data_IF_990164966809
#
_entry.id   IF_990164966809
#
_cell.length_a   1.000
_cell.length_b   1.000
_cell.length_c   1.000
_cell.angle_alpha   90.00
_cell.angle_beta   90.00
_cell.angle_gamma   90.00
#
_symmetry.space_group_name_H-M   'P 1'
#
loop_
_entity.id
_entity.type
_entity.pdbx_description
1 polymer ?
#
# COMPACT_ATOMS: atom_id res chain seq x y z
N UNK A 1 13.33 9.12 -6.18
CA UNK A 1 12.15 8.96 -7.05
C UNK A 1 11.44 8.06 -5.44
N UNK A 2 10.51 8.07 -5.99
CA UNK A 2 9.75 7.59 -4.77
C UNK A 2 9.66 5.82 -5.00
N UNK A 3 9.97 5.22 -5.86
CA UNK A 3 10.05 3.82 -6.08
C UNK A 3 10.75 3.24 -5.26
N UNK A 4 12.16 3.64 -5.66
CA UNK A 4 13.15 3.42 -4.32
C UNK A 4 12.90 3.05 -2.75
N UNK A 5 12.29 3.61 -2.48
CA UNK A 5 11.47 3.87 -1.22
C UNK A 5 10.61 2.87 -1.05
N UNK A 6 9.71 2.63 -2.03
CA UNK A 6 8.76 1.85 -2.04
C UNK A 6 9.43 0.40 -2.21
N UNK A 7 10.56 0.44 -2.26
CA UNK A 7 11.16 -0.82 -2.62
C UNK A 7 11.83 -1.39 -1.15
N UNK A 8 12.31 -0.19 -0.37
CA UNK A 8 12.71 -0.16 0.80
C UNK A 8 11.98 -0.63 1.96
N UNK A 9 10.59 -0.20 1.66
CA UNK A 9 9.40 -0.70 2.32
C UNK A 9 8.76 -2.09 2.33
N UNK A 10 9.24 -2.13 0.77
CA UNK A 10 8.76 -3.69 0.61
C UNK A 10 9.51 -4.57 2.03
N UNK A 11 10.43 -4.56 1.70
CA UNK A 11 12.09 -5.07 2.40
C UNK A 11 11.83 -5.35 3.82
N UNK A 12 11.40 -3.91 4.44
CA UNK A 12 10.99 -3.70 5.51
C UNK A 12 9.77 -4.75 5.67
N UNK A 13 8.73 -4.90 5.01
CA UNK A 13 7.27 -5.20 5.42
C UNK A 13 7.86 -7.04 5.19
N UNK A 14 8.63 -7.47 4.50
CA UNK A 14 9.23 -9.10 4.54
C UNK A 14 9.83 -9.58 5.69
N UNK A 15 10.53 -8.87 6.28
CA UNK A 15 11.40 -9.06 7.50
C UNK A 15 10.78 -8.65 8.46
N UNK A 16 9.38 -7.95 8.55
CA UNK A 16 8.75 -7.85 9.56
C UNK A 16 8.10 -9.45 10.04
N UNK A 17 7.75 -9.40 11.12
CA UNK A 17 6.54 -10.23 11.73
C UNK A 17 5.27 -9.71 11.87
N UNK A 18 4.75 -10.05 11.08
CA UNK A 18 3.09 -8.89 10.63
C UNK A 18 1.94 -9.69 11.57
N UNK A 19 1.25 -9.41 12.17
CA UNK A 19 0.20 -9.75 12.54
C UNK A 19 -0.91 -9.93 11.84
N UNK A 20 -2.13 -10.87 11.17
CA UNK A 20 -2.58 -10.70 9.96
C UNK A 20 -4.21 -10.53 10.99
N UNK A 21 -4.42 -9.14 11.64
CA UNK A 21 -5.08 -9.08 11.96
C UNK A 21 -6.65 -8.37 11.52
N UNK A 22 -6.48 -7.90 10.52
CA UNK A 22 -7.15 -7.35 9.00
C UNK A 22 -7.63 -5.65 9.72
N UNK A 23 -6.11 -5.25 10.68
CA UNK A 23 -6.14 -3.88 10.31
C UNK A 23 -4.91 -2.85 10.02
N UNK A 24 -3.93 -3.65 9.23
CA UNK A 24 -3.31 -2.87 8.65
C UNK A 24 -1.73 -2.11 9.94
N UNK A 25 -2.37 -2.58 11.04
CA UNK A 25 -1.38 -1.70 12.05
C UNK A 25 0.19 -1.94 12.17
N UNK A 26 0.09 -3.40 12.08
CA UNK A 26 1.63 -3.88 12.29
C UNK A 26 2.24 -2.97 11.10
N UNK A 27 1.52 -3.15 9.76
CA UNK A 27 2.14 -2.64 8.34
C UNK A 27 2.63 -1.22 8.55
N UNK A 28 1.74 -0.05 8.99
CA UNK A 28 1.84 0.91 9.48
C UNK A 28 3.12 1.00 10.47
N UNK A 29 3.14 0.51 11.42
CA UNK A 29 4.07 0.33 12.65
C UNK A 29 5.44 -0.14 11.59
N UNK A 30 5.48 -0.27 10.76
CA UNK A 30 6.69 -0.96 10.03
C UNK A 30 7.26 -0.02 9.03
N UNK A 31 6.16 0.70 8.66
CA UNK A 31 6.93 1.64 7.44
C UNK A 31 6.68 2.51 7.80
N UNK A 32 6.44 3.00 9.43
CA UNK A 32 7.10 4.85 9.77
C UNK A 32 8.66 4.67 10.50
N UNK A 33 8.96 3.07 10.82
CA UNK A 33 10.27 2.67 11.20
C UNK A 33 11.49 3.54 10.21
N UNK A 34 10.79 3.42 8.77
CA UNK A 34 11.61 3.73 7.90
C UNK A 34 12.07 5.19 8.06
N UNK A 35 12.93 5.65 7.75
CA UNK A 35 13.96 6.80 7.90
C UNK A 35 13.53 7.91 7.10
N UNK A 36 13.03 7.65 6.16
CA UNK A 36 12.73 8.94 5.04
C UNK A 36 11.12 8.47 4.55
N UNK A 37 10.09 8.51 5.79
CA UNK A 37 8.75 8.48 6.21
C UNK A 37 8.29 9.62 6.82
N UNK A 38 7.67 10.15 6.13
CA UNK A 38 7.06 11.68 6.98
C UNK A 38 6.28 11.21 7.94
N UNK A 39 4.85 10.06 7.50
CA UNK A 39 4.28 9.69 8.42
C UNK A 39 3.31 8.49 7.62
N UNK A 40 2.77 7.69 8.08
CA UNK A 40 2.00 6.13 7.76
C UNK A 40 0.85 6.64 8.48
N UNK A 41 -0.18 6.50 8.18
CA UNK A 41 -1.56 5.93 8.52
C UNK A 41 -2.75 5.23 8.23
N UNK A 42 -3.65 5.12 8.89
CA UNK A 42 -4.73 4.19 8.31
C UNK A 42 -5.92 4.92 8.53
N UNK A 43 -6.60 5.26 7.79
CA UNK A 43 -7.78 6.17 7.88
C UNK A 43 -9.45 4.98 7.44
N UNK A 44 -9.97 5.27 8.71
CA UNK A 44 -11.06 4.03 8.45
C UNK A 44 -12.30 5.08 8.50
N UNK A 45 -13.13 4.15 7.42
CA UNK A 45 -14.15 4.84 7.25
C UNK A 45 -15.72 4.21 7.10
N UNK A 46 -16.83 3.98 8.57
CA UNK A 46 -17.69 3.22 8.49
C UNK A 46 -18.70 2.96 6.88
N UNK A 47 -18.67 1.43 6.61
CA UNK A 47 -20.11 2.06 5.83
C UNK A 47 -21.28 1.38 6.40
N UNK A 48 -21.96 0.68 5.75
CA UNK A 48 -23.40 0.18 6.15
C UNK A 48 -22.92 -1.52 6.03
N UNK A 49 -23.66 -2.26 7.05
CA UNK A 49 -24.08 -4.23 6.33
C UNK A 49 -22.31 -4.94 7.01
N UNK A 50 -22.04 -3.77 8.31
CA UNK A 50 -20.47 -4.49 8.80
C UNK A 50 -19.03 -4.43 8.12
N UNK A 51 -19.35 -3.76 6.86
CA UNK A 51 -18.09 -2.97 6.21
C UNK A 51 -17.63 -2.09 5.84
N UNK A 52 -16.21 -1.90 6.32
CA UNK A 52 -15.47 -0.58 6.25
C UNK A 52 -14.63 -0.31 5.09
N UNK A 53 -14.64 1.03 4.89
CA UNK A 53 -14.04 1.17 3.69
C UNK A 53 -12.38 1.36 4.91
N UNK A 54 -11.40 1.33 4.54
CA UNK A 54 -9.99 1.06 5.15
C UNK A 54 -8.98 1.81 3.96
N UNK A 55 -8.07 3.29 4.32
CA UNK A 55 -7.26 3.22 3.28
C UNK A 55 -5.77 3.28 4.34
N UNK A 56 -5.06 2.72 3.89
CA UNK A 56 -3.56 2.91 4.09
C UNK A 56 -3.01 4.02 3.22
N UNK A 57 -2.50 5.09 4.10
CA UNK A 57 -1.86 6.06 3.31
C UNK A 57 -0.40 6.34 4.02
N UNK A 58 0.34 6.57 2.92
CA UNK A 58 2.24 6.60 3.39
C UNK A 58 2.70 8.12 2.45
N UNK A 59 3.22 8.76 3.07
CA UNK A 59 4.32 10.13 2.59
C UNK A 59 5.36 10.13 2.84
N UNK A 60 6.24 10.22 2.29
CA UNK A 60 7.29 10.90 1.93
C UNK A 60 7.98 12.13 1.59
N UNK A 61 9.26 12.16 1.45
CA UNK A 61 9.75 13.46 1.15
C UNK A 61 9.22 13.79 -0.92
N UNK A 62 9.72 12.42 -1.12
CA UNK A 62 9.49 11.87 -2.61
C UNK A 62 8.24 11.87 -3.36
N UNK A 63 7.08 11.16 -2.24
CA UNK A 63 5.77 10.82 -2.68
C UNK A 63 5.31 10.82 -2.14
N UNK A 64 4.02 9.79 -2.27
CA UNK A 64 2.76 9.68 -1.41
C UNK A 64 2.48 8.15 -2.09
N UNK A 65 1.79 7.52 -1.29
CA UNK A 65 0.97 6.60 -1.64
C UNK A 65 -0.95 5.76 -0.89
N UNK A 66 -1.59 5.85 -1.15
CA UNK A 66 -2.68 5.57 -1.51
C UNK A 66 -2.90 4.21 -1.68
N UNK A 67 -3.26 3.06 -0.62
CA UNK A 67 -4.00 1.83 -0.78
C UNK A 67 -5.44 2.23 -0.20
N UNK A 68 -6.40 2.11 -0.83
CA UNK A 68 -7.33 1.84 -0.84
C UNK A 68 -8.66 0.23 -0.26
N UNK A 69 -9.15 0.18 0.81
CA UNK A 69 -9.67 -1.57 0.32
C UNK A 69 -11.18 -1.15 1.25
N UNK A 70 -11.81 -2.50 1.01
CA UNK A 70 -13.29 -2.67 1.15
C UNK A 70 -12.73 -3.88 2.24
N UNK A 71 -13.10 -3.70 3.51
CA UNK A 71 -13.05 -4.73 4.47
C UNK A 71 -14.59 -5.36 4.45
N UNK A 72 -14.88 -6.48 4.78
CA UNK A 72 -16.33 -7.49 5.21
C UNK A 72 -15.70 -8.31 6.55
N UNK A 73 -16.58 -8.97 6.92
CA UNK A 73 -16.16 -10.17 7.93
C UNK A 73 -15.68 -11.36 7.22
N UNK A 74 -15.51 -11.80 6.08
CA UNK A 74 -14.66 -12.89 5.37
C UNK A 74 -14.19 -12.11 4.45
N UNK A 75 -13.96 -11.08 3.96
CA UNK A 75 -13.59 -10.67 2.43
C UNK A 75 -12.73 -8.95 2.79
N UNK A 76 -11.39 -9.36 2.11
CA UNK A 76 -10.65 -7.52 1.93
C UNK A 76 -10.98 -7.78 0.66
N UNK A 77 -10.69 -6.36 0.00
CA UNK A 77 -10.54 -6.00 -1.80
C UNK A 77 -9.88 -4.56 -1.86
N UNK A 78 -8.96 -4.99 -2.50
CA UNK A 78 -8.61 -3.83 -3.01
C UNK A 78 -9.16 -2.64 -4.05
N UNK A 79 -9.07 -1.37 -3.74
CA UNK A 79 -9.80 -0.59 -4.41
C UNK A 79 -8.79 0.04 -5.43
N UNK A 80 -9.30 1.05 -5.98
CA UNK A 80 -8.57 1.91 -7.08
C UNK A 80 -8.22 2.63 -6.00
N UNK A 81 -6.64 2.47 -6.12
CA UNK A 81 -5.80 2.91 -5.28
C UNK A 81 -4.88 4.34 -6.66
N UNK A 82 -3.70 5.15 -5.53
CA UNK A 82 -3.04 5.73 -6.17
C UNK A 82 -1.67 6.19 -5.55
N UNK A 83 -0.96 6.40 -6.22
CA UNK A 83 1.02 6.40 -6.14
C UNK A 83 1.21 8.20 -6.85
N UNK A 84 1.16 9.18 -6.10
CA UNK A 84 1.94 10.51 -6.45
C UNK A 84 3.22 10.24 -6.32
N UNK A 85 3.91 10.40 -7.87
CA UNK A 85 6.03 10.91 -7.41
C UNK A 85 5.54 11.50 -8.74
N UNK A 86 6.73 12.41 -8.85
CA UNK A 86 7.63 13.36 -9.49
C UNK A 86 6.51 14.28 -10.18
N UNK A 87 5.76 14.49 -9.50
CA UNK A 87 4.56 15.45 -10.30
C UNK A 87 3.25 14.76 -10.65
N UNK A 88 3.10 13.56 -10.98
CA UNK A 88 2.37 12.83 -11.68
C UNK A 88 1.24 12.03 -10.84
N UNK A 89 0.13 11.98 -10.94
CA UNK A 89 -0.99 10.96 -10.43
C UNK A 89 -0.77 9.24 -10.81
N UNK A 90 -0.60 8.54 -10.26
CA UNK A 90 -0.66 6.98 -11.28
C UNK A 90 -1.62 6.15 -10.40
N UNK A 91 -2.56 5.91 -11.18
CA UNK A 91 -3.66 4.87 -10.31
C UNK A 91 -3.13 3.53 -10.45
N UNK A 92 -3.22 2.90 -9.23
CA UNK A 92 -3.24 1.52 -8.70
C UNK A 92 -4.12 0.68 -8.63
N UNK A 93 -4.18 -0.34 -9.86
CA UNK A 93 -5.67 -1.57 -9.90
C UNK A 93 -4.48 -2.57 -9.28
N UNK A 94 -4.98 -3.24 -8.66
CA UNK A 94 -4.63 -4.64 -8.10
C UNK A 94 -5.03 -5.40 -9.33
N UNK A 95 -3.60 -6.53 -9.13
CA UNK A 95 -3.75 -7.54 -10.27
C UNK A 95 -2.73 -8.20 -9.93
N UNK A 96 -3.32 -9.75 -10.62
CA UNK A 96 -2.01 -10.63 -9.78
C UNK A 96 -1.13 -10.77 -10.97
N UNK A 97 -1.05 -10.13 -12.16
CA UNK A 97 0.07 -9.63 -12.75
C UNK A 97 0.90 -8.65 -13.05
N UNK A 98 1.65 -8.45 -12.68
CA UNK A 98 2.05 -7.58 -12.62
C UNK A 98 2.65 -6.42 -13.97
N UNK A 99 2.35 -6.94 -14.54
CA UNK A 99 2.33 -6.37 -16.36
C UNK A 99 1.31 -5.66 -16.93
N UNK A 100 -0.19 -5.98 -15.78
CA UNK A 100 -0.61 -5.00 -15.70
C UNK A 100 -1.13 -3.55 -15.24
N UNK A 101 -0.33 -3.21 -14.86
CA UNK A 101 -0.07 -2.05 -13.37
C UNK A 101 0.47 -1.31 -14.88
N UNK A 102 -0.16 -0.01 -15.15
CA UNK A 102 -0.12 0.99 -15.97
C UNK A 102 1.06 2.06 -15.93
N UNK A 103 2.35 1.54 -15.42
CA UNK A 103 3.33 2.24 -15.32
C UNK A 103 4.09 2.13 -16.18
N UNK A 104 5.07 3.41 -17.00
CA UNK A 104 6.20 3.43 -18.09
C UNK A 104 7.00 2.11 -18.17
N UNK A 105 7.72 2.19 -17.11
CA UNK A 105 8.92 1.34 -17.14
C UNK A 105 8.93 -0.36 -16.17
N UNK A 106 8.82 -0.78 -16.85
CA UNK A 106 8.71 -2.49 -15.84
C UNK A 106 9.33 -2.61 -14.53
N UNK A 107 10.59 -2.15 -14.29
CA UNK A 107 10.80 -2.05 -12.31
C UNK A 107 10.08 -1.15 -12.10
N UNK A 108 9.08 -0.34 -12.42
CA UNK A 108 8.31 0.86 -11.76
C UNK A 108 6.97 -0.26 -11.55
N UNK A 109 6.41 -1.29 -12.41
CA UNK A 109 5.23 -1.58 -12.23
C UNK A 109 6.07 -2.87 -11.01
N UNK A 110 7.27 -3.67 -11.27
CA UNK A 110 7.45 -4.51 -10.35
C UNK A 110 7.37 -4.41 -9.20
N UNK A 111 7.84 -3.05 -8.67
CA UNK A 111 8.24 -2.78 -7.32
C UNK A 111 6.61 -2.14 -6.72
N UNK A 112 5.79 -1.64 -7.72
CA UNK A 112 4.66 -1.41 -6.90
C UNK A 112 4.01 -2.65 -6.83
N UNK A 113 3.97 -3.37 -7.44
CA UNK A 113 3.11 -4.79 -7.57
C UNK A 113 4.13 -5.65 -6.20
N UNK A 114 4.99 -5.60 -5.93
CA UNK A 114 5.83 -6.50 -4.90
C UNK A 114 5.33 -5.83 -3.41
N UNK A 115 5.33 -4.48 -3.48
CA UNK A 115 4.65 -3.55 -2.05
C UNK A 115 3.26 -3.52 -2.47
N UNK A 116 2.14 -3.56 -3.08
CA UNK A 116 1.49 -3.85 -2.69
C UNK A 116 0.87 -4.83 -2.23
N UNK A 117 1.42 -5.99 -2.72
CA UNK A 117 1.60 -7.86 -2.34
C UNK A 117 2.18 -8.19 -0.97
N UNK A 118 3.51 -7.49 -0.78
CA UNK A 118 3.82 -7.33 0.46
C UNK A 118 3.09 -6.93 1.72
N UNK A 119 1.95 -5.61 1.39
CA UNK A 119 0.75 -5.15 2.42
C UNK A 119 -0.41 -5.73 2.37
N UNK A 120 -0.79 -6.81 1.30
CA UNK A 120 -1.65 -7.65 1.55
C UNK A 120 -1.10 -9.21 2.28
N UNK A 121 -0.11 -9.27 1.89
CA UNK A 121 0.19 -10.84 3.13
C UNK A 121 0.37 -10.12 4.29
N UNK A 122 0.39 -9.16 4.59
CA UNK A 122 0.52 -8.37 5.66
C UNK A 122 -0.60 -8.19 6.37
N UNK A 123 -1.72 -8.19 5.76
CA UNK A 123 -3.69 -7.53 6.27
C UNK A 123 -4.32 -8.82 6.67
#
# INVERSE_FOLDING_TARGET
>A
MFYRELQQYTDALRKATIDAHNNLRDVVSVIEQCSDVLYAETIETPTRDGVKSLQLHICSKHGSLSLNFRVGLDYYMVRKSYLSCDGDLYPVVWNNDYSKFVYPLEEHRRTVYEFVKAVLEGF
#
